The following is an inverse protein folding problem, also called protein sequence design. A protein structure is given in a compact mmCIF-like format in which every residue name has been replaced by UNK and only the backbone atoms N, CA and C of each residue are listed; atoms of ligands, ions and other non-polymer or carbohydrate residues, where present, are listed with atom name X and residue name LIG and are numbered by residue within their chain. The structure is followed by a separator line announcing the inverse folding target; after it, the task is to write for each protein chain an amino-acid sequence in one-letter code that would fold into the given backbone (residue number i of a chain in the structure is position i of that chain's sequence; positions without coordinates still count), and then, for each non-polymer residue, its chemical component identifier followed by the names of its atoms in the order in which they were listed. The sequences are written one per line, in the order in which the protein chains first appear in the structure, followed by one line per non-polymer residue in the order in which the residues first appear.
data_IF_256219991146
#
_entry.id   IF_256219991146
#
_cell.length_a   1.000
_cell.length_b   1.000
_cell.length_c   1.000
_cell.angle_alpha   90.00
_cell.angle_beta   90.00
_cell.angle_gamma   90.00
#
_symmetry.space_group_name_H-M   'P 1'
#
loop_
_entity.id
_entity.type
_entity.pdbx_description
1 polymer ?
#
# COMPACT_ATOMS: atom_id res chain seq x y z
N UNK A 1 55.84 2.63 2.19
CA UNK A 1 54.81 3.21 2.79
C UNK A 1 53.22 2.57 1.58
N UNK A 2 53.17 1.16 1.85
CA UNK A 2 52.51 0.89 0.60
C UNK A 2 50.68 0.44 1.75
N UNK A 3 50.94 0.68 3.16
CA UNK A 3 50.25 -0.16 4.00
C UNK A 3 49.19 0.74 4.08
N UNK A 4 49.04 2.10 3.78
CA UNK A 4 47.50 2.95 4.17
C UNK A 4 46.74 2.36 3.56
N UNK A 5 46.46 2.20 1.76
CA UNK A 5 46.09 2.53 0.91
C UNK A 5 45.18 0.79 1.22
N UNK A 6 45.39 -0.23 1.55
CA UNK A 6 44.54 -1.33 1.86
C UNK A 6 43.95 -1.02 2.84
N UNK A 7 43.92 -0.16 4.05
CA UNK A 7 42.73 -0.06 4.77
C UNK A 7 41.47 0.53 4.93
N UNK A 8 41.72 1.64 3.70
CA UNK A 8 40.15 2.34 3.69
C UNK A 8 39.07 1.50 2.93
N UNK A 9 39.45 0.39 1.82
CA UNK A 9 38.79 -0.21 0.79
C UNK A 9 37.69 -1.20 1.62
N UNK A 10 38.42 -1.97 3.07
CA UNK A 10 37.21 -2.57 3.48
C UNK A 10 36.16 -1.89 4.50
N UNK A 11 37.02 -0.40 5.27
CA UNK A 11 36.08 0.16 5.44
C UNK A 11 34.87 0.33 4.73
N UNK A 12 34.79 1.47 3.16
CA UNK A 12 33.93 1.26 2.40
C UNK A 12 33.15 0.37 2.06
N UNK A 13 33.33 -0.98 1.92
CA UNK A 13 32.77 -2.25 1.79
C UNK A 13 31.31 -2.23 2.80
N UNK A 14 32.38 -1.95 4.12
CA UNK A 14 31.32 -2.75 5.56
C UNK A 14 30.39 -1.41 5.70
N UNK A 15 30.66 -0.58 5.16
CA UNK A 15 29.46 0.83 5.79
C UNK A 15 29.19 0.68 4.56
N UNK A 16 29.31 0.52 2.74
CA UNK A 16 28.29 -0.55 1.96
C UNK A 16 27.05 -0.67 2.42
N UNK A 17 28.16 -2.23 2.82
CA UNK A 17 26.85 -3.37 3.26
C UNK A 17 25.81 -2.92 4.25
N UNK A 18 26.23 -2.04 5.32
CA UNK A 18 25.68 -1.86 6.37
C UNK A 18 24.29 -0.60 5.92
N UNK A 19 24.66 0.04 5.16
CA UNK A 19 23.89 0.82 4.19
C UNK A 19 22.56 0.34 3.39
N UNK A 20 23.51 -1.02 2.83
CA UNK A 20 22.56 -1.75 1.95
C UNK A 20 21.83 -2.44 2.88
N UNK A 21 21.81 -3.07 3.87
CA UNK A 21 21.12 -3.81 5.27
C UNK A 21 20.09 -2.84 5.58
N UNK A 22 20.21 -1.93 6.05
CA UNK A 22 18.97 -1.35 5.92
C UNK A 22 18.34 -0.82 5.07
N UNK A 23 19.05 -0.18 3.74
CA UNK A 23 17.87 0.25 2.36
C UNK A 23 16.71 -1.55 1.91
N UNK A 24 17.68 -2.38 2.17
CA UNK A 24 17.23 -4.22 2.02
C UNK A 24 15.75 -3.88 2.74
N UNK A 25 16.09 -3.72 4.45
CA UNK A 25 14.80 -4.03 5.06
C UNK A 25 13.53 -3.16 4.52
N UNK A 26 14.03 -1.76 4.52
CA UNK A 26 13.04 -0.90 4.18
C UNK A 26 12.41 -1.12 2.59
N UNK A 27 12.92 -1.40 1.59
CA UNK A 27 12.37 -1.97 0.57
C UNK A 27 11.60 -3.02 0.36
N UNK A 28 11.99 -4.35 1.17
CA UNK A 28 10.86 -5.50 1.62
C UNK A 28 10.03 -5.37 2.04
N UNK A 29 9.58 -4.35 3.31
CA UNK A 29 8.54 -3.71 4.10
C UNK A 29 7.48 -2.83 3.56
N UNK A 30 8.35 -2.27 2.48
CA UNK A 30 7.66 -1.30 1.25
C UNK A 30 6.85 -1.96 -0.45
N UNK A 31 7.75 -3.42 -0.71
CA UNK A 31 7.39 -3.83 -1.60
C UNK A 31 5.69 -5.00 -1.05
N UNK A 32 6.16 -5.04 0.39
CA UNK A 32 4.69 -5.57 1.24
C UNK A 32 3.72 -4.65 1.05
N UNK A 33 3.98 -3.48 1.62
CA UNK A 33 2.96 -2.96 1.78
C UNK A 33 2.39 -2.31 0.35
N UNK A 34 3.12 -2.44 -0.71
CA UNK A 34 2.52 -2.13 -2.07
C UNK A 34 1.80 -3.27 -2.59
N UNK A 35 2.06 -4.60 -2.11
CA UNK A 35 1.09 -6.21 -2.28
C UNK A 35 -0.06 -5.96 -1.75
N UNK A 36 -0.43 -5.49 -0.40
CA UNK A 36 -1.34 -5.26 0.84
C UNK A 36 -1.89 -4.41 0.01
N UNK A 37 -2.04 -2.89 -0.50
CA UNK A 37 -2.74 -1.74 -0.59
C UNK A 37 -3.38 -2.81 -2.33
N UNK A 38 -2.39 -3.57 -3.17
CA UNK A 38 -3.28 -3.93 -4.29
C UNK A 38 -4.07 -4.83 -4.30
N UNK A 39 -3.46 -5.46 -3.04
CA UNK A 39 -4.84 -6.38 -2.49
C UNK A 39 -6.44 -6.08 -2.03
N UNK A 40 -6.03 -4.66 -1.55
CA UNK A 40 -7.01 -3.51 -0.79
C UNK A 40 -7.87 -2.97 -1.63
N UNK A 41 -7.21 -2.50 -2.94
CA UNK A 41 -7.76 -2.19 -4.27
C UNK A 41 -8.92 -2.85 -4.97
N UNK A 42 -8.56 -4.73 -5.34
CA UNK A 42 -9.03 -5.71 -5.78
C UNK A 42 -10.10 -5.37 -4.51
N UNK A 43 -10.09 -5.57 -3.75
CA UNK A 43 -11.35 -6.39 -2.40
C UNK A 43 -12.42 -5.35 -2.27
N UNK A 44 -12.01 -3.91 -2.60
CA UNK A 44 -13.02 -2.74 -2.80
C UNK A 44 -13.33 -2.35 -3.67
N UNK A 45 -12.82 -3.14 -4.82
CA UNK A 45 -13.46 -3.14 -6.64
C UNK A 45 -14.61 -4.14 -6.43
N UNK A 46 -13.99 -5.68 -5.92
CA UNK A 46 -15.19 -6.76 -5.56
C UNK A 46 -16.59 -6.24 -5.08
N UNK A 47 -16.36 -5.36 -3.82
CA UNK A 47 -17.69 -4.85 -3.14
C UNK A 47 -18.48 -3.99 -4.05
N UNK A 48 -17.68 -2.91 -4.95
CA UNK A 48 -18.18 -2.08 -6.00
C UNK A 48 -19.09 -2.78 -6.29
N UNK A 49 -18.47 -4.33 -6.72
CA UNK A 49 -19.52 -4.41 -8.34
C UNK A 49 -20.60 -5.11 -7.65
N UNK A 50 -20.22 -6.04 -6.27
CA UNK A 50 -21.07 -6.76 -5.51
C UNK A 50 -22.57 -5.44 -5.18
N UNK A 51 -22.18 -4.35 -5.04
CA UNK A 51 -23.47 -2.81 -4.73
C UNK A 51 -23.85 -2.69 -5.86
N UNK A 52 -23.46 -2.86 -7.43
CA UNK A 52 -23.63 -2.62 -8.38
C UNK A 52 -24.62 -3.80 -8.60
N UNK A 53 -24.42 -4.83 -8.68
CA UNK A 53 -25.33 -6.17 -9.39
C UNK A 53 -26.36 -6.07 -8.31
N UNK A 54 -26.23 -5.78 -7.47
CA UNK A 54 -27.40 -5.84 -6.44
C UNK A 54 -28.49 -4.78 -6.40
N UNK A 55 -27.74 -3.54 -7.13
CA UNK A 55 -29.05 -2.70 -7.51
C UNK A 55 -29.37 -3.43 -8.72
N UNK A 56 -29.03 -3.78 -9.68
CA UNK A 56 -29.47 -3.99 -11.18
C UNK A 56 -30.70 -4.87 -11.39
N UNK A 57 -30.73 -5.64 -9.73
CA UNK A 57 -31.64 -6.81 -9.62
C UNK A 57 -31.88 -6.73 -8.35
N UNK A 58 -32.56 -5.78 -7.80
CA UNK A 58 -33.15 -5.52 -6.46
C UNK A 58 -34.16 -5.64 -6.21
N UNK A 59 -35.02 -6.48 -5.41
CA UNK A 59 -36.38 -7.41 -5.39
C UNK A 59 -37.40 -5.76 -5.76
N UNK A 60 -38.38 -6.22 -6.30
CA UNK A 60 -38.94 -5.03 -6.24
C UNK A 60 -40.19 -4.93 -5.64
N UNK A 61 -41.10 -6.31 -4.80
CA UNK A 61 -41.71 -6.85 -3.91
C UNK A 61 -41.44 -7.49 -2.84
N UNK A 62 -42.07 -7.26 -1.50
CA UNK A 62 -41.63 -7.32 -0.25
C UNK A 62 -41.58 -8.89 -0.24
N UNK A 63 -42.26 -10.01 -0.29
CA UNK A 63 -41.78 -11.25 -0.43
C UNK A 63 -39.98 -11.92 -0.91
N UNK A 64 -39.76 -11.11 -1.71
CA UNK A 64 -38.40 -11.49 -2.60
C UNK A 64 -37.40 -10.47 -1.08
N UNK A 65 -37.59 -9.39 -1.07
CA UNK A 65 -37.13 -8.93 -0.16
C UNK A 65 -36.08 -9.64 0.92
N UNK A 66 -37.03 -9.96 1.78
CA UNK A 66 -36.73 -11.15 2.77
C UNK A 66 -35.62 -12.61 2.23
N UNK A 67 -35.97 -12.84 1.09
CA UNK A 67 -34.95 -13.73 0.40
C UNK A 67 -34.01 -13.41 0.32
N UNK A 68 -33.79 -11.92 0.05
CA UNK A 68 -32.07 -11.02 -0.59
C UNK A 68 -31.63 -11.14 1.00
N UNK A 69 -32.75 -10.57 2.15
CA UNK A 69 -32.07 -10.61 3.05
C UNK A 69 -30.89 -11.42 3.77
N UNK A 70 -31.68 -12.68 3.77
CA UNK A 70 -31.26 -13.73 4.03
C UNK A 70 -29.87 -14.34 3.36
N UNK A 71 -29.47 -13.98 2.80
CA UNK A 71 -28.51 -14.14 1.47
C UNK A 71 -27.20 -12.88 1.52
N UNK A 72 -28.00 -12.04 0.99
CA UNK A 72 -27.23 -10.85 0.33
C UNK A 72 -26.82 -9.95 1.85
N UNK A 73 -27.47 -10.16 2.68
CA UNK A 73 -26.99 -9.14 4.11
C UNK A 73 -25.36 -9.76 4.50
N UNK A 74 -25.47 -11.22 4.86
CA UNK A 74 -24.65 -11.91 5.43
C UNK A 74 -23.37 -12.08 4.90
N UNK A 75 -23.39 -12.09 3.10
CA UNK A 75 -22.17 -11.87 2.39
C UNK A 75 -21.39 -10.94 1.81
N UNK A 76 -22.56 -9.35 2.25
CA UNK A 76 -22.44 -8.12 2.43
C UNK A 76 -21.04 -8.54 3.91
N UNK A 77 -21.58 -8.31 4.50
CA UNK A 77 -21.37 -8.08 6.35
C UNK A 77 -19.68 -8.98 6.00
N UNK A 78 -19.42 -10.40 5.68
CA UNK A 78 -18.55 -10.99 5.56
C UNK A 78 -17.53 -10.42 5.15
N UNK A 79 -18.15 -9.45 3.73
CA UNK A 79 -16.71 -8.78 2.88
C UNK A 79 -16.45 -7.60 3.57
N UNK A 80 -17.59 -6.80 4.29
CA UNK A 80 -17.34 -5.97 4.99
C UNK A 80 -16.25 -5.92 6.40
N UNK A 81 -16.72 -6.84 6.74
CA UNK A 81 -15.76 -7.41 8.21
C UNK A 81 -14.24 -7.98 7.62
N UNK A 82 -14.30 -8.40 6.51
CA UNK A 82 -12.77 -8.92 5.81
C UNK A 82 -11.85 -7.56 5.44
N UNK A 83 -12.65 -6.31 5.03
CA UNK A 83 -12.10 -5.26 4.63
C UNK A 83 -11.72 -4.35 6.34
N UNK A 84 -12.23 -4.62 7.31
CA UNK A 84 -12.20 -4.22 8.36
C UNK A 84 -10.87 -4.44 9.22
N UNK A 85 -10.79 -5.91 8.90
CA UNK A 85 -9.61 -6.42 9.63
C UNK A 85 -8.12 -5.97 8.71
N UNK A 86 -8.60 -5.92 7.19
CA UNK A 86 -7.34 -5.34 6.32
C UNK A 86 -7.02 -4.06 6.84
N UNK A 87 -7.65 -2.91 7.02
CA UNK A 87 -7.54 -1.43 7.63
C UNK A 87 -6.92 -1.38 9.15
N UNK A 88 -7.82 -2.63 9.73
CA UNK A 88 -6.81 -2.57 11.03
C UNK A 88 -5.60 -2.64 11.36
N UNK A 89 -4.81 -3.35 9.91
CA UNK A 89 -3.41 -3.67 9.75
C UNK A 89 -2.82 -2.90 9.51
N UNK A 90 -3.60 -2.10 8.52
CA UNK A 90 -2.69 -1.14 8.27
C UNK A 90 -2.87 0.22 8.42
N UNK A 91 -3.64 0.64 9.64
CA UNK A 91 -3.58 1.40 10.95
C UNK A 91 -2.27 1.65 11.39
N UNK A 92 -1.91 -0.19 11.78
CA UNK A 92 -0.81 -0.34 12.71
C UNK A 92 -0.13 0.09 12.04
N UNK A 93 0.46 -0.29 10.57
CA UNK A 93 2.16 0.36 10.04
C UNK A 93 1.59 1.81 9.21
N UNK A 94 0.54 2.08 9.62
CA UNK A 94 0.32 4.14 9.29
C UNK A 94 1.23 4.62 10.49
N UNK A 95 0.79 4.05 11.64
CA UNK A 95 1.60 4.54 12.66
C UNK A 95 3.69 4.38 12.84
N UNK A 96 3.92 3.16 11.81
CA UNK A 96 5.46 3.24 12.02
C UNK A 96 6.02 3.85 10.37
N UNK A 97 5.30 4.58 9.37
CA UNK A 97 5.89 5.17 8.44
C UNK A 97 5.92 6.15 8.64
N UNK A 98 6.32 7.38 9.60
CA UNK A 98 5.46 8.52 9.48
C UNK A 98 6.01 9.48 8.39
N UNK A 99 4.90 10.01 7.80
CA UNK A 99 4.86 10.91 6.59
C UNK A 99 3.73 9.85 5.52
N UNK A 100 3.61 8.62 5.84
CA UNK A 100 2.50 8.29 4.65
C UNK A 100 1.30 8.61 4.79
N UNK A 101 0.62 8.52 3.47
CA UNK A 101 -0.87 9.14 3.79
C UNK A 101 -2.21 7.88 3.60
N UNK A 102 -1.13 6.74 4.31
CA UNK A 102 -1.91 5.84 4.85
C UNK A 102 -2.97 6.17 5.81
N UNK A 103 -2.56 6.88 7.11
CA UNK A 103 -3.76 7.34 7.90
C UNK A 103 -4.87 8.45 7.45
N UNK A 104 -4.87 9.11 6.13
CA UNK A 104 -6.03 9.21 5.69
C UNK A 104 -6.74 8.04 4.64
N UNK A 105 -5.87 7.00 4.26
CA UNK A 105 -6.82 6.08 3.86
C UNK A 105 -8.04 5.05 4.71
N UNK A 106 -7.27 4.95 6.19
CA UNK A 106 -7.76 4.45 7.44
C UNK A 106 -9.52 5.29 7.69
N UNK A 107 -9.07 6.98 7.29
CA UNK A 107 -9.86 7.59 8.06
C UNK A 107 -11.36 7.88 6.81
N UNK A 108 -10.88 7.60 5.87
CA UNK A 108 -11.54 7.05 4.42
C UNK A 108 -12.46 5.85 4.80
N UNK A 109 -11.82 4.81 5.06
CA UNK A 109 -12.34 3.90 5.42
C UNK A 109 -13.55 3.94 6.54
N UNK A 110 -13.26 4.43 7.94
CA UNK A 110 -14.03 4.51 8.62
C UNK A 110 -15.26 5.42 8.24
N UNK A 111 -15.20 6.93 7.67
CA UNK A 111 -16.16 7.41 7.18
C UNK A 111 -16.98 6.55 6.35
N UNK A 112 -16.36 5.81 5.03
CA UNK A 112 -17.03 5.05 4.32
C UNK A 112 -18.06 4.24 5.32
N UNK A 113 -17.57 2.88 6.69
CA UNK A 113 -17.96 2.23 6.92
C UNK A 113 -19.14 2.55 7.99
N UNK A 114 -18.96 3.71 8.94
CA UNK A 114 -20.10 4.49 9.03
C UNK A 114 -21.28 5.07 8.78
N UNK A 115 -20.96 5.50 7.14
CA UNK A 115 -21.76 5.96 6.38
C UNK A 115 -22.79 4.96 6.34
N UNK A 116 -22.52 3.57 5.83
CA UNK A 116 -22.52 1.79 5.17
C UNK A 116 -23.11 1.60 6.50
N UNK A 117 -22.93 1.69 7.75
CA UNK A 117 -23.85 1.42 8.83
C UNK A 117 -25.23 1.78 9.07
N UNK A 118 -25.12 3.18 8.95
CA UNK A 118 -26.29 4.35 8.95
C UNK A 118 -27.10 3.98 7.82
N UNK A 119 -26.97 3.76 6.52
CA UNK A 119 -27.71 3.34 5.81
C UNK A 119 -28.02 1.96 5.62
N UNK A 120 -27.37 0.87 5.86
CA UNK A 120 -28.35 -0.17 6.50
C UNK A 120 -29.18 -0.12 7.70
N UNK A 121 -29.10 1.03 8.99
CA UNK A 121 -30.08 0.97 9.50
C UNK A 121 -29.90 0.19 11.09
N UNK A 122 -30.73 0.32 11.53
CA UNK A 122 -30.50 -0.02 13.21
C UNK A 122 -30.58 -1.41 13.30
N UNK A 123 -31.60 -1.99 12.62
CA UNK A 123 -32.04 -3.41 12.89
C UNK A 123 -31.32 -4.69 11.91
N UNK A 124 -30.98 -5.02 12.36
CA UNK A 124 -30.00 -6.51 11.70
C UNK A 124 -31.25 -7.40 10.64
N UNK A 125 -32.31 -7.64 11.06
CA UNK A 125 -33.40 -8.28 10.65
C UNK A 125 -34.37 -7.45 9.10
N UNK A 126 -34.05 -6.22 9.58
CA UNK A 126 -34.58 -5.37 8.41
C UNK A 126 -33.65 -4.22 7.94
N UNK A 127 -32.85 -5.26 7.04
CA UNK A 127 -31.35 -4.25 6.68
C UNK A 127 -31.34 -3.88 5.30
N UNK A 128 -31.68 -2.04 5.49
CA UNK A 128 -32.01 -1.47 4.42
C UNK A 128 -30.61 -1.83 2.64
N UNK A 129 -30.41 -2.94 2.40
CA UNK A 129 -29.54 -3.16 1.56
C UNK A 129 -29.72 -2.51 0.04
N UNK A 130 -30.95 -1.54 -0.31
CA UNK A 130 -30.51 -0.67 -1.37
C UNK A 130 -29.72 0.69 -1.35
N UNK A 131 -30.19 0.84 0.10
CA UNK A 131 -29.35 1.87 0.69
C UNK A 131 -28.22 1.87 0.64
N UNK A 132 -27.57 0.44 1.10
CA UNK A 132 -26.38 -0.02 1.69
C UNK A 132 -25.51 -0.09 0.25
N UNK A 133 -26.13 -0.21 -0.57
CA UNK A 133 -25.41 -0.67 -2.29
C UNK A 133 -25.36 0.87 -3.05
N UNK A 134 -26.52 1.79 -2.57
CA UNK A 134 -26.22 2.61 -3.16
C UNK A 134 -25.08 3.54 -2.52
N UNK A 135 -24.98 3.71 -1.36
CA UNK A 135 -23.85 4.07 -0.87
C UNK A 135 -22.49 3.50 -1.27
N UNK A 136 -22.22 2.14 -1.04
CA UNK A 136 -21.15 1.40 -1.78
C UNK A 136 -21.07 1.86 -3.33
N UNK A 137 -21.95 1.95 -3.91
CA UNK A 137 -21.60 2.79 -5.84
C UNK A 137 -21.01 4.02 -5.66
N UNK A 138 -21.67 4.58 -4.53
CA UNK A 138 -21.32 6.21 -4.93
C UNK A 138 -20.04 6.82 -4.08
N UNK A 139 -19.63 6.02 -2.88
CA UNK A 139 -18.59 6.42 -2.20
C UNK A 139 -17.38 5.24 -2.60
N UNK A 140 -17.49 4.26 -2.40
CA UNK A 140 -16.17 3.01 -2.91
C UNK A 140 -15.29 3.92 -3.85
N UNK A 141 -15.61 4.22 -5.18
CA UNK A 141 -14.60 4.59 -5.91
C UNK A 141 -13.75 5.86 -5.39
N UNK A 142 -14.14 6.71 -4.54
CA UNK A 142 -13.02 7.76 -4.36
C UNK A 142 -12.29 6.87 -3.23
N UNK A 143 -12.67 6.01 -2.70
CA UNK A 143 -11.49 5.17 -1.49
C UNK A 143 -10.80 4.10 -2.28
N UNK A 144 -11.16 3.65 -3.24
CA UNK A 144 -10.57 2.87 -4.57
C UNK A 144 -9.79 3.68 -5.10
N UNK A 145 -9.51 5.32 -5.79
CA UNK A 145 -8.85 6.09 -6.05
C UNK A 145 -7.47 6.54 -5.09
N UNK A 146 -8.24 6.85 -4.11
CA UNK A 146 -6.94 7.21 -2.98
C UNK A 146 -6.21 5.81 -2.61
N UNK A 147 -6.47 4.65 -2.71
CA UNK A 147 -5.58 3.61 -2.46
C UNK A 147 -4.77 3.27 -3.58
N UNK A 148 -5.41 3.43 -4.88
CA UNK A 148 -4.48 3.39 -6.09
C UNK A 148 -3.30 4.51 -6.14
N UNK A 149 -3.69 5.53 -5.93
CA UNK A 149 -2.85 6.83 -5.80
C UNK A 149 -1.36 6.64 -4.77
N UNK A 150 -1.90 6.29 -3.51
CA UNK A 150 -0.92 6.02 -2.53
C UNK A 150 -0.16 4.58 -2.79
N UNK A 151 -1.07 3.47 -3.19
CA UNK A 151 0.21 2.33 -3.98
C UNK A 151 1.31 3.34 -5.20
N UNK A 152 0.99 3.82 -6.06
CA UNK A 152 1.63 4.21 -7.24
C UNK A 152 2.81 5.12 -6.57
N UNK A 153 2.16 5.86 -4.64
CA UNK A 153 3.08 6.84 -4.47
C UNK A 153 4.35 6.65 -4.11
N UNK A 154 4.00 4.82 -3.23
CA UNK A 154 5.13 4.05 -2.53
C UNK A 154 5.54 3.18 -3.99
N UNK A 155 4.83 2.99 -5.09
CA UNK A 155 6.02 2.31 -5.91
C UNK A 155 7.05 3.05 -6.60
N UNK A 156 6.74 4.47 -6.81
CA UNK A 156 7.58 5.38 -6.89
C UNK A 156 8.74 5.88 -6.68
N UNK A 157 7.87 5.77 -4.86
CA UNK A 157 9.40 6.12 -4.02
C UNK A 157 10.60 4.79 -4.16
N UNK A 158 10.39 3.71 -4.16
CA UNK A 158 11.09 2.54 -4.18
C UNK A 158 11.74 2.77 -5.10
N UNK A 159 11.56 2.96 -6.75
CA UNK A 159 12.46 3.26 -7.84
C UNK A 159 13.34 4.16 -7.39
N UNK A 160 12.83 5.51 -7.28
CA UNK A 160 13.62 6.47 -6.70
C UNK A 160 14.86 5.89 -6.07
N UNK A 161 14.54 5.62 -4.88
CA UNK A 161 15.74 4.52 -3.80
C UNK A 161 16.85 4.13 -4.20
N UNK A 162 16.63 3.26 -5.17
CA UNK A 162 17.83 2.23 -6.18
C UNK A 162 18.60 3.35 -6.93
N UNK A 163 17.68 3.84 -7.32
CA UNK A 163 18.78 4.84 -8.73
C UNK A 163 19.41 5.92 -8.38
N UNK A 164 19.44 5.97 -6.52
CA UNK A 164 20.02 7.35 -5.85
C UNK A 164 21.29 6.56 -5.28
N UNK A 165 21.60 5.10 -4.70
CA UNK A 165 22.41 4.30 -4.39
C UNK A 165 23.32 3.85 -5.67
N UNK A 166 22.77 3.38 -6.76
CA UNK A 166 23.36 3.13 -8.03
C UNK A 166 24.53 4.21 -8.32
N UNK A 167 24.07 5.33 -8.24
CA UNK A 167 24.29 6.67 -8.74
C UNK A 167 25.67 6.67 -7.48
N UNK A 168 25.33 6.58 -6.49
CA UNK A 168 26.57 7.06 -5.34
C UNK A 168 27.63 6.03 -5.75
N UNK A 169 27.28 4.55 -6.07
CA UNK A 169 28.42 3.54 -6.08
C UNK A 169 29.07 3.50 -7.61
N UNK A 170 28.41 4.16 -8.75
CA UNK A 170 28.94 4.96 -9.91
C UNK A 170 30.15 6.03 -9.44
N UNK A 171 29.93 6.80 -8.81
CA UNK A 171 30.82 7.86 -8.49
C UNK A 171 31.75 7.17 -7.50
N UNK A 172 32.21 6.39 -6.29
CA UNK A 172 32.50 6.04 -5.66
C UNK A 172 33.75 5.31 -6.46
N UNK A 173 33.13 4.00 -7.46
CA UNK A 173 33.76 3.49 -8.27
C UNK A 173 34.82 4.61 -9.43
N UNK A 174 34.26 5.60 -10.16
CA UNK A 174 34.95 6.39 -10.88
C UNK A 174 36.08 7.24 -10.07
N UNK A 175 35.79 7.90 -8.79
CA UNK A 175 36.54 8.16 -7.92
C UNK A 175 38.22 7.03 -7.83
N UNK A 176 37.69 6.58 -7.57
CA UNK A 176 38.94 4.58 -7.53
C UNK A 176 39.60 4.66 -8.50
N UNK A 177 39.22 4.91 -9.36
CA UNK A 177 39.63 4.49 -10.96
C UNK A 177 40.65 5.89 -11.14
N UNK A 178 39.97 6.73 -10.87
CA UNK A 178 40.79 7.95 -11.65
C UNK A 178 42.04 7.89 -10.40
N UNK A 179 42.24 7.77 -8.79
CA UNK A 179 43.35 8.00 -8.10
C UNK A 179 44.31 6.40 -8.10
N UNK A 180 44.01 5.54 -8.98
CA UNK A 180 44.44 4.29 -9.48
C UNK A 180 45.13 4.91 -10.55
N UNK A 181 44.46 5.32 -11.63
CA UNK A 181 45.57 5.79 -12.76
C UNK A 181 46.47 6.96 -12.72
N UNK A 182 45.83 7.56 -11.81
CA UNK A 182 47.25 9.19 -10.92
C UNK A 182 48.12 8.52 -10.47
N UNK A 183 48.45 7.42 -9.98
CA UNK A 183 48.93 6.87 -9.27
C UNK A 183 49.81 5.79 -10.52
N UNK A 184 49.30 5.01 -10.86
CA UNK A 184 50.07 4.42 -12.26
C UNK A 184 50.98 5.62 -13.16
N UNK A 185 50.41 6.54 -13.26
CA UNK A 185 51.05 7.55 -13.95
C UNK A 185 52.25 8.42 -13.72
N UNK A 186 52.13 8.33 -11.90
CA UNK A 186 54.03 9.34 -11.46
C UNK A 186 54.89 7.83 -11.63
N UNK A 187 54.77 6.72 -11.61
CA UNK A 187 55.30 5.71 -11.11
C UNK A 187 56.03 5.41 -12.61
N UNK A 188 55.55 5.79 -13.31
CA UNK A 188 56.20 5.61 -14.89
C UNK A 188 57.33 6.73 -15.31
N UNK A 189 57.60 7.86 -14.67
CA UNK A 189 58.80 8.57 -14.65
C UNK A 189 59.52 8.62 -13.95
#
# INVERSE_FOLDING_TARGET
MITVAFAVVPVFIVVGLIHSHAATSGALDQQQLVGRLLELEWDLSALKQQGRNYLDHAPRDYDDYFRDVEIVYPNLMTHVNSLDNRFAMLTLQAAEIPGSELAGLVTGWDEFHGGLQEQLGVDPQMPRLEWAARHITERLPALIEQTSNQRRALDGQAAAGIDGLAMLLALITALAMSVWSLRTTVWRD
#
